data_IF_837824409702
#
_entry.id   IF_837824409702
#
_cell.length_a   1.000
_cell.length_b   1.000
_cell.length_c   1.000
_cell.angle_alpha   90.00
_cell.angle_beta   90.00
_cell.angle_gamma   90.00
#
_symmetry.space_group_name_H-M   'P 1'
#
loop_
_entity.id
_entity.type
_entity.pdbx_description
1 polymer ?
#
# COMPACT_ATOMS: atom_id res chain seq x y z
N UNK A 1 11.52 -8.13 -10.08
CA UNK A 1 12.25 -6.72 -10.94
C UNK A 1 10.02 -6.47 -11.38
N UNK A 2 9.44 -5.28 -10.44
CA UNK A 2 8.32 -4.58 -10.68
C UNK A 2 8.26 -3.90 -11.82
N UNK A 3 7.27 -4.35 -12.71
CA UNK A 3 7.47 -4.22 -14.41
C UNK A 3 7.42 -2.17 -14.64
N UNK A 4 8.40 -1.42 -15.40
CA UNK A 4 8.66 0.26 -15.02
C UNK A 4 8.97 0.95 -13.85
N UNK A 5 9.25 0.20 -13.04
CA UNK A 5 9.67 0.84 -11.78
C UNK A 5 11.09 1.98 -12.05
N UNK A 6 12.02 1.21 -12.59
CA UNK A 6 13.69 2.17 -13.15
C UNK A 6 12.92 2.93 -13.75
N UNK A 7 12.03 3.35 -14.76
CA UNK A 7 11.64 4.62 -15.61
C UNK A 7 10.66 5.38 -14.62
N UNK A 8 9.53 4.61 -13.52
CA UNK A 8 9.62 5.80 -12.44
C UNK A 8 10.26 6.25 -11.31
N UNK A 9 11.70 5.21 -11.34
CA UNK A 9 12.56 5.91 -10.15
C UNK A 9 13.36 7.08 -11.55
N UNK A 10 13.64 7.00 -12.51
CA UNK A 10 14.21 7.73 -13.10
C UNK A 10 13.53 9.60 -13.35
N UNK A 11 12.34 9.13 -13.15
CA UNK A 11 11.21 10.23 -14.22
C UNK A 11 10.96 11.16 -12.66
N UNK A 12 10.91 10.45 -11.69
CA UNK A 12 10.40 11.32 -10.33
C UNK A 12 11.69 11.69 -9.14
N UNK A 13 12.52 11.21 -9.71
CA UNK A 13 14.16 11.48 -9.27
C UNK A 13 14.16 13.02 -8.20
N UNK A 14 13.96 13.65 -8.73
CA UNK A 14 14.13 14.66 -8.30
C UNK A 14 13.44 15.13 -7.20
N UNK A 15 11.86 14.04 -7.26
CA UNK A 15 10.42 14.45 -6.41
C UNK A 15 10.25 13.47 -5.15
N UNK A 16 11.11 12.55 -5.13
CA UNK A 16 11.11 11.58 -3.91
C UNK A 16 10.63 12.12 -2.80
N UNK A 17 10.61 13.31 -2.15
CA UNK A 17 10.35 13.91 -1.44
C UNK A 17 8.34 14.26 -1.26
N UNK A 18 7.90 13.89 -2.88
CA UNK A 18 6.48 14.55 -2.99
C UNK A 18 5.42 13.09 -3.01
N UNK A 19 6.10 11.68 -2.80
CA UNK A 19 5.03 10.64 -2.76
C UNK A 19 6.12 9.52 -2.07
N UNK A 20 5.22 8.60 -1.89
CA UNK A 20 5.28 7.58 -0.70
C UNK A 20 4.98 5.89 -1.86
N UNK A 21 5.59 5.06 -2.27
CA UNK A 21 5.10 4.34 -2.78
C UNK A 21 4.68 2.71 -1.72
N UNK A 22 3.41 2.48 -1.49
CA UNK A 22 3.03 1.41 -0.51
C UNK A 22 2.45 -0.11 -1.38
N UNK A 23 2.08 -0.71 -0.99
CA UNK A 23 1.13 -1.44 -1.48
C UNK A 23 2.18 -2.96 -1.99
N UNK A 24 1.27 -3.15 -3.03
CA UNK A 24 2.65 -4.18 -3.94
C UNK A 24 3.72 -4.01 -4.17
N UNK A 25 4.30 -3.09 -5.26
CA UNK A 25 5.42 -2.54 -5.35
C UNK A 25 6.17 -2.35 -3.91
N UNK A 26 6.18 -1.33 -2.64
CA UNK A 26 6.65 -1.40 -1.87
C UNK A 26 7.35 -2.80 -1.28
N UNK A 27 6.17 -3.78 -1.18
CA UNK A 27 6.50 -4.94 -0.27
C UNK A 27 7.39 -6.13 -1.64
N UNK A 28 7.57 -5.75 -2.96
CA UNK A 28 8.38 -6.30 -3.60
C UNK A 28 9.34 -6.15 -3.35
N UNK A 29 9.80 -4.58 -3.64
CA UNK A 29 11.09 -4.39 -2.89
C UNK A 29 11.96 -4.76 -1.54
N UNK A 30 11.41 -4.28 -0.49
CA UNK A 30 11.82 -4.98 0.71
C UNK A 30 11.98 -6.51 1.30
N UNK A 31 11.29 -7.09 0.02
CA UNK A 31 11.73 -8.63 0.19
C UNK A 31 12.90 -8.62 -0.45
N UNK A 32 12.86 -7.83 -1.91
CA UNK A 32 14.00 -8.11 -2.62
C UNK A 32 15.32 -7.87 -2.18
N UNK A 33 15.36 -6.82 -1.21
CA UNK A 33 16.56 -6.22 -0.88
C UNK A 33 16.81 -7.38 -0.26
N UNK A 34 16.78 -8.00 1.23
CA UNK A 34 16.64 -8.92 1.79
C UNK A 34 16.29 -10.75 1.17
N UNK A 35 16.62 -10.64 0.25
CA UNK A 35 16.70 -12.05 -0.94
C UNK A 35 15.97 -13.02 -1.07
N UNK A 36 14.55 -12.46 -0.58
CA UNK A 36 13.27 -12.72 -0.39
C UNK A 36 12.51 -13.17 -1.43
N UNK A 37 12.37 -14.01 -2.60
CA UNK A 37 11.68 -14.57 -3.52
C UNK A 37 10.61 -13.36 -3.99
N UNK A 38 10.22 -12.48 -4.11
CA UNK A 38 9.23 -11.36 -4.25
C UNK A 38 7.58 -11.96 -5.17
N UNK A 39 6.68 -11.92 -4.84
CA UNK A 39 5.58 -12.26 -5.74
C UNK A 39 5.64 -10.80 -6.92
N UNK A 40 4.95 -10.97 -7.72
CA UNK A 40 5.29 -10.50 -8.98
C UNK A 40 3.94 -9.32 -8.80
N UNK A 41 4.47 -8.18 -9.85
CA UNK A 41 3.40 -6.81 -9.08
C UNK A 41 3.62 -6.17 -10.28
N UNK A 42 2.73 -5.26 -10.78
CA UNK A 42 3.08 -4.52 -12.15
C UNK A 42 1.91 -3.23 -11.77
N UNK A 43 1.83 -3.27 -10.18
CA UNK A 43 0.53 -1.62 -9.83
C UNK A 43 1.73 -1.16 -8.77
N UNK A 44 1.36 0.13 -9.51
CA UNK A 44 2.47 1.14 -8.43
C UNK A 44 0.67 2.22 -7.53
N UNK A 45 0.47 1.77 -5.72
CA UNK A 45 -0.05 2.14 -4.96
C UNK A 45 1.24 3.46 -4.55
N UNK A 46 0.32 4.92 -4.95
CA UNK A 46 1.14 6.03 -4.33
C UNK A 46 0.57 7.12 -3.80
N UNK A 47 1.13 6.97 -2.45
CA UNK A 47 0.43 8.13 -1.86
C UNK A 47 1.08 9.72 -2.02
N UNK A 48 0.81 10.55 -2.23
CA UNK A 48 1.21 11.73 -2.36
C UNK A 48 1.60 12.62 -1.26
N UNK A 49 2.29 13.17 -0.95
CA UNK A 49 3.00 14.20 0.15
C UNK A 49 1.85 15.02 -0.25
N UNK A 50 1.00 15.32 1.09
CA UNK A 50 -0.05 16.88 0.23
C UNK A 50 0.79 17.73 0.45
N UNK A 51 1.80 17.96 1.81
CA UNK A 51 2.60 19.29 2.43
C UNK A 51 3.31 19.27 0.91
N UNK A 52 3.66 18.97 0.03
CA UNK A 52 4.57 18.91 -1.12
C UNK A 52 3.40 18.69 -2.42
N UNK A 53 2.42 18.78 -2.25
CA UNK A 53 2.06 19.43 -3.71
C UNK A 53 1.90 20.32 -4.28
N UNK A 54 2.85 20.96 -5.59
CA UNK A 54 3.05 22.15 -5.71
C UNK A 54 2.61 21.85 -8.13
N UNK A 55 2.58 22.83 -8.53
CA UNK A 55 1.97 23.03 -9.65
C UNK A 55 3.33 22.01 -10.56
N UNK A 56 4.35 21.95 -10.20
CA UNK A 56 6.03 21.50 -10.64
C UNK A 56 5.84 20.11 -10.84
N UNK A 57 5.42 19.17 -9.77
CA UNK A 57 5.26 17.94 -9.64
C UNK A 57 3.97 17.48 -10.09
N UNK A 58 3.44 18.41 -10.25
CA UNK A 58 1.66 17.79 -10.91
C UNK A 58 2.23 18.06 -11.90
N UNK A 59 3.06 19.20 -12.93
CA UNK A 59 3.05 18.81 -14.72
C UNK A 59 4.41 17.50 -14.65
N UNK A 60 5.31 17.76 -14.26
CA UNK A 60 6.17 16.08 -14.00
C UNK A 60 5.57 14.83 -14.53
N UNK A 61 4.16 14.77 -13.14
CA UNK A 61 3.04 13.76 -12.82
C UNK A 61 2.38 13.35 -14.35
N UNK A 62 2.00 14.37 -14.90
CA UNK A 62 1.00 14.28 -16.05
C UNK A 62 1.85 14.24 -17.53
N UNK A 63 3.37 14.37 -17.67
CA UNK A 63 4.23 14.34 -18.22
C UNK A 63 4.38 12.73 -18.19
N UNK A 64 4.90 11.61 -17.20
CA UNK A 64 4.69 10.74 -16.85
C UNK A 64 3.54 9.67 -17.54
N UNK A 65 2.25 10.64 -17.02
CA UNK A 65 0.98 9.80 -17.82
C UNK A 65 0.74 9.94 -19.20
N UNK A 66 0.85 11.39 -19.80
CA UNK A 66 0.90 11.50 -21.12
C UNK A 66 2.02 10.60 -22.06
N UNK A 67 3.30 10.69 -21.34
CA UNK A 67 4.54 9.50 -21.98
C UNK A 67 4.01 7.91 -21.93
N UNK A 68 3.36 7.75 -21.32
CA UNK A 68 3.29 6.31 -21.02
C UNK A 68 2.07 5.77 -21.51
N UNK A 69 1.10 7.04 -22.48
CA UNK A 69 -0.11 6.93 -23.04
C UNK A 69 -1.02 6.16 -22.18
N UNK A 70 -1.56 6.45 -21.09
CA UNK A 70 -2.15 5.60 -20.04
C UNK A 70 -3.44 6.26 -20.49
N UNK A 71 -4.93 5.00 -20.39
CA UNK A 71 -6.45 5.00 -20.16
C UNK A 71 -6.86 6.01 -18.99
N UNK A 72 -7.12 7.13 -18.58
CA UNK A 72 -7.91 7.45 -17.27
C UNK A 72 -9.15 6.40 -17.00
N UNK A 73 -8.88 6.29 -15.93
CA UNK A 73 -10.58 5.86 -15.33
C UNK A 73 -11.14 6.55 -14.64
N UNK A 74 -11.96 7.29 -14.78
CA UNK A 74 -13.36 8.02 -13.68
C UNK A 74 -14.51 7.19 -13.32
N UNK A 75 -14.39 6.94 -11.92
CA UNK A 75 -16.15 6.96 -11.46
C UNK A 75 -16.82 7.59 -10.42
N UNK A 76 -18.11 7.79 -10.22
CA UNK A 76 -18.80 8.59 -9.93
C UNK A 76 -20.14 8.62 -8.64
N UNK A 77 -20.36 9.67 -7.81
CA UNK A 77 -21.57 9.17 -7.02
C UNK A 77 -21.54 9.36 -5.76
N UNK A 78 -21.15 9.91 -4.85
CA UNK A 78 -20.85 11.22 -3.95
C UNK A 78 -19.37 11.61 -2.90
N UNK A 79 -19.03 12.64 -3.52
CA UNK A 79 -17.35 13.22 -2.30
C UNK A 79 -16.27 13.01 -2.48
N UNK A 80 -15.40 12.53 -2.88
CA UNK A 80 -13.82 12.79 -2.45
C UNK A 80 -12.86 11.97 -4.58
N UNK A 81 -12.49 13.12 -4.68
CA UNK A 81 -11.10 12.55 -5.90
C UNK A 81 -10.15 11.62 -6.04
N UNK A 82 -10.13 10.60 -6.73
CA UNK A 82 -9.19 9.36 -6.87
C UNK A 82 -8.77 9.22 -8.17
N UNK A 83 -7.18 8.33 -8.38
CA UNK A 83 -6.80 9.08 -10.20
C UNK A 83 -6.54 7.35 -9.98
N UNK A 84 -6.87 6.16 -10.66
CA UNK A 84 -6.40 5.27 -11.58
C UNK A 84 -6.09 5.52 -12.91
N UNK A 85 -4.70 5.52 -13.73
CA UNK A 85 -4.14 5.17 -14.53
C UNK A 85 -3.47 4.04 -15.27
N UNK A 86 -4.68 3.41 -16.17
CA UNK A 86 -4.56 1.82 -16.31
C UNK A 86 -4.24 1.87 -17.95
N UNK A 87 -3.41 0.58 -17.96
CA UNK A 87 -3.57 0.30 -19.64
C UNK A 87 -2.64 1.12 -20.76
N UNK A 88 -1.00 1.56 -20.14
CA UNK A 88 -0.19 2.23 -20.91
C UNK A 88 0.08 1.88 -22.30
N UNK A 89 -0.04 2.51 -22.91
CA UNK A 89 -0.22 2.15 -24.58
C UNK A 89 1.28 1.93 -25.26
N UNK A 90 2.40 2.57 -24.14
CA UNK A 90 4.05 2.36 -24.68
C UNK A 90 4.39 1.25 -23.53
N UNK A 91 5.35 0.00 -23.68
CA UNK A 91 6.14 -0.64 -22.98
C UNK A 91 6.87 0.07 -22.19
N UNK A 92 7.33 -0.94 -21.72
CA UNK A 92 8.16 -0.42 -20.19
C UNK A 92 7.61 0.31 -18.75
N UNK A 93 6.30 0.78 -19.38
CA UNK A 93 5.80 1.30 -18.08
C UNK A 93 4.25 0.63 -16.73
N UNK A 94 4.42 0.97 -15.64
CA UNK A 94 3.33 -0.09 -14.71
C UNK A 94 2.19 -0.03 -15.60
N UNK A 95 1.69 -1.50 -15.26
CA UNK A 95 0.17 -1.71 -15.61
C UNK A 95 -0.97 -1.19 -15.33
N UNK A 96 -1.16 -0.32 -14.03
CA UNK A 96 -1.73 0.35 -13.18
C UNK A 96 -0.76 1.73 -12.28
N UNK A 97 -1.16 2.84 -12.46
CA UNK A 97 -1.09 3.77 -10.91
C UNK A 97 -2.37 4.36 -10.42
N UNK A 98 -2.33 3.79 -9.05
CA UNK A 98 -3.11 4.37 -8.03
C UNK A 98 -2.70 5.65 -6.91
N UNK A 99 -3.47 6.21 -7.69
CA UNK A 99 -3.11 7.83 -6.67
C UNK A 99 -3.90 8.00 -5.50
N UNK A 100 -3.29 8.03 -4.16
CA UNK A 100 -3.96 8.53 -2.95
C UNK A 100 -3.32 9.84 -2.48
N UNK A 101 -4.56 10.68 -2.35
CA UNK A 101 -4.40 12.43 -1.80
C UNK A 101 -4.98 12.15 -0.40
N UNK A 102 -4.34 12.53 0.47
CA UNK A 102 -5.39 13.20 1.88
C UNK A 102 -6.02 14.79 1.44
N UNK A 103 -5.84 15.26 0.35
CA UNK A 103 -6.91 16.63 0.16
C UNK A 103 -6.86 16.33 -1.54
N UNK A 104 -7.69 15.93 -1.86
CA UNK A 104 -8.26 15.08 -3.20
C UNK A 104 -8.16 16.57 -3.84
N UNK A 105 -8.83 17.32 -3.70
CA UNK A 105 -9.33 18.66 -4.10
C UNK A 105 -7.63 19.82 -4.38
N UNK A 106 -6.35 19.25 -4.19
CA UNK A 106 -5.17 20.28 -4.80
C UNK A 106 -5.04 19.57 -6.02
N UNK A 107 -5.67 18.27 -6.40
CA UNK A 107 -5.38 18.30 -7.92
C UNK A 107 -5.71 18.14 -9.07
N UNK A 108 -6.43 19.60 -8.59
CA UNK A 108 -6.75 20.70 -9.91
C UNK A 108 -5.38 21.02 -10.69
N UNK A 109 -5.46 20.40 -11.77
CA UNK A 109 -3.66 20.43 -12.10
C UNK A 109 -3.95 20.88 -13.66
N UNK A 110 -4.49 22.11 -13.82
CA UNK A 110 -4.11 23.06 -14.67
C UNK A 110 -5.21 23.43 -15.36
N UNK A 111 -5.49 24.49 -16.07
CA UNK A 111 -6.56 25.20 -17.24
C UNK A 111 -7.64 24.52 -17.67
N UNK A 112 -6.87 23.38 -18.27
CA UNK A 112 -7.50 22.46 -19.49
C UNK A 112 -8.21 21.32 -18.77
N UNK A 113 -8.30 20.78 -17.47
CA UNK A 113 -8.52 20.47 -17.13
C UNK A 113 -10.24 19.98 -16.91
N UNK A 114 -10.49 19.41 -17.99
CA UNK A 114 -12.31 19.27 -17.54
C UNK A 114 -12.54 17.88 -16.63
N UNK A 115 -11.99 17.78 -15.75
CA UNK A 115 -12.26 16.10 -15.06
C UNK A 115 -13.00 16.71 -13.52
N UNK A 116 -13.92 16.39 -14.02
CA UNK A 116 -15.56 16.93 -13.51
C UNK A 116 -15.36 16.17 -11.78
N UNK A 117 -15.47 17.08 -10.61
CA UNK A 117 -15.11 16.41 -9.54
C UNK A 117 -15.69 15.08 -9.24
N UNK A 118 -14.92 14.18 -9.55
CA UNK A 118 -15.34 12.34 -8.56
C UNK A 118 -15.99 12.43 -7.38
N UNK A 119 -17.64 11.68 -7.66
CA UNK A 119 -17.90 11.54 -6.07
C UNK A 119 -17.62 10.29 -6.24
N UNK A 120 -18.14 9.59 -4.61
CA UNK A 120 -17.58 8.18 -3.96
C UNK A 120 -19.05 7.09 -4.24
N UNK A 121 -19.17 5.73 -4.73
CA UNK A 121 -19.77 5.10 -3.96
C UNK A 121 -19.15 3.80 -3.49
N UNK A 122 -20.17 3.30 -3.03
CA UNK A 122 -19.86 1.59 -2.35
C UNK A 122 -18.31 0.76 -2.29
N UNK A 123 -17.39 1.05 -3.42
CA UNK A 123 -16.60 0.19 -3.79
C UNK A 123 -15.12 0.14 -3.66
N UNK A 124 -14.85 1.83 -2.30
CA UNK A 124 -13.59 1.80 -2.03
C UNK A 124 -12.66 1.47 -1.87
N UNK A 125 -11.19 1.30 -2.66
CA UNK A 125 -10.18 0.42 -2.33
C UNK A 125 -9.58 0.72 -0.89
N UNK A 126 -9.11 -0.41 -0.10
CA UNK A 126 -8.86 -0.36 0.86
C UNK A 126 -7.70 0.45 1.25
N UNK A 127 -6.74 0.51 0.17
CA UNK A 127 -6.09 1.58 0.59
C UNK A 127 -6.30 2.87 0.72
N UNK A 128 -7.51 2.59 0.17
CA UNK A 128 -8.24 4.79 0.05
C UNK A 128 -8.67 4.91 0.98
N UNK A 129 -9.38 3.57 2.29
CA UNK A 129 -10.14 3.77 3.19
C UNK A 129 -9.14 3.57 4.35
N UNK A 130 -7.49 3.27 4.39
CA UNK A 130 -6.34 3.57 5.06
C UNK A 130 -6.16 4.71 5.25
N UNK A 131 -5.63 5.51 3.88
CA UNK A 131 -5.30 6.89 3.71
C UNK A 131 -6.39 8.09 3.86
N UNK A 132 -7.60 8.04 4.28
CA UNK A 132 -8.00 8.98 4.93
C UNK A 132 -8.10 8.78 6.34
N UNK A 133 -7.45 7.98 6.75
CA UNK A 133 -7.44 7.96 8.71
C UNK A 133 -5.66 8.87 8.80
N UNK A 134 -5.86 10.01 9.64
CA UNK A 134 -4.54 10.64 10.30
C UNK A 134 -3.97 9.78 10.49
N UNK A 135 -4.03 8.92 11.38
CA UNK A 135 -3.12 7.78 11.86
C UNK A 135 -2.11 7.42 10.70
N UNK A 136 -2.95 6.36 9.71
CA UNK A 136 -1.72 6.15 9.21
C UNK A 136 -1.66 6.74 8.02
N UNK A 137 -2.16 8.10 7.49
CA UNK A 137 -1.26 8.91 6.74
C UNK A 137 0.10 9.31 7.19
N UNK A 138 0.05 9.72 8.89
CA UNK A 138 0.94 10.37 9.65
C UNK A 138 1.99 9.10 9.75
N UNK A 139 1.87 7.91 9.80
CA UNK A 139 3.00 6.81 9.89
C UNK A 139 3.39 6.33 8.85
N UNK A 140 2.93 6.25 7.50
CA UNK A 140 3.69 6.32 6.10
C UNK A 140 4.09 7.66 6.29
N UNK A 141 4.33 8.51 6.93
CA UNK A 141 5.43 9.87 6.04
C UNK A 141 6.30 9.69 7.64
N UNK A 142 6.52 9.10 8.49
CA UNK A 142 7.41 8.93 9.60
C UNK A 142 8.19 7.85 8.81
N UNK A 143 7.79 6.94 7.95
CA UNK A 143 8.23 5.11 8.37
C UNK A 143 8.95 5.90 6.88
N UNK A 144 8.71 6.79 5.96
CA UNK A 144 9.44 6.36 4.86
C UNK A 144 10.92 6.10 4.65
N UNK A 145 11.52 5.18 3.54
CA UNK A 145 12.77 5.03 3.10
C UNK A 145 13.36 4.95 1.82
N UNK A 146 14.41 5.12 1.70
CA UNK A 146 14.58 4.87 -0.55
C UNK A 146 15.22 3.81 -0.37
N UNK A 147 14.36 3.05 -1.06
CA UNK A 147 15.31 1.77 -2.33
C UNK A 147 14.80 1.83 -3.84
N UNK A 148 16.54 1.69 -4.23
CA UNK A 148 16.11 1.65 -6.06
C UNK A 148 15.96 3.13 -6.48
N UNK A 149 16.13 3.97 -5.80
CA UNK A 149 15.70 5.13 -6.25
C UNK A 149 14.66 5.26 -6.05
N UNK A 150 13.10 5.13 -5.44
CA UNK A 150 12.19 5.48 -5.46
C UNK A 150 12.05 5.55 -3.58
N UNK A 151 10.92 6.55 -2.76
CA UNK A 151 10.44 7.12 -1.67
C UNK A 151 9.61 6.02 -1.48
N UNK A 152 9.48 4.81 -0.49
CA UNK A 152 8.82 3.55 -0.08
C UNK A 152 8.68 3.66 1.33
N UNK A 153 8.01 3.10 1.67
CA UNK A 153 7.34 2.51 3.37
C UNK A 153 8.32 0.81 3.28
N UNK A 154 9.15 0.96 4.56
CA UNK A 154 9.36 -0.26 5.04
C UNK A 154 8.40 -1.34 5.72
N UNK A 155 9.20 -2.51 6.00
CA UNK A 155 7.90 -3.57 6.43
C UNK A 155 7.28 -3.35 7.82
N UNK A 156 8.02 -2.50 8.58
CA UNK A 156 7.42 -1.93 10.11
C UNK A 156 6.19 -1.28 9.59
N UNK A 157 5.80 -0.34 8.66
CA UNK A 157 4.39 -0.18 8.54
C UNK A 157 3.78 -0.43 6.99
N UNK A 158 4.58 -1.51 6.39
CA UNK A 158 3.74 -2.47 5.50
C UNK A 158 3.02 -3.37 6.25
N UNK A 159 3.32 -3.82 7.34
CA UNK A 159 2.53 -4.90 8.13
C UNK A 159 1.30 -4.37 8.36
N UNK A 160 1.24 -3.16 8.59
CA UNK A 160 -0.31 -2.28 9.51
C UNK A 160 -1.08 -1.83 8.48
N UNK A 161 -0.84 -1.62 7.16
CA UNK A 161 -1.04 -1.20 6.53
C UNK A 161 -1.47 -2.26 5.21
N UNK A 162 -0.89 -3.79 5.09
CA UNK A 162 -1.69 -4.83 4.60
C UNK A 162 -2.73 -5.57 5.87
N UNK A 163 -2.23 -5.35 7.11
CA UNK A 163 -3.34 -5.82 7.85
C UNK A 163 -4.78 -5.10 8.38
N UNK A 164 -5.12 -3.63 7.72
CA UNK A 164 -5.94 -2.92 7.46
C UNK A 164 -6.39 -3.53 6.15
N UNK A 165 -5.49 -3.59 5.24
CA UNK A 165 -6.13 -4.16 3.83
C UNK A 165 -6.70 -5.53 4.18
N UNK A 166 -5.99 -6.26 4.19
CA UNK A 166 -6.87 -7.70 5.04
C UNK A 166 -8.79 -7.52 5.94
N UNK A 167 -8.81 -6.52 6.55
CA UNK A 167 -9.79 -6.44 7.64
C UNK A 167 -11.01 -5.55 6.78
N UNK A 168 -10.62 -4.72 6.19
CA UNK A 168 -11.52 -3.85 5.20
C UNK A 168 -12.13 -5.07 3.73
N UNK A 169 -11.18 -5.95 3.36
CA UNK A 169 -11.88 -6.43 2.46
C UNK A 169 -12.71 -7.65 2.95
N UNK A 170 -12.02 -8.23 4.30
CA UNK A 170 -12.53 -9.27 4.60
C UNK A 170 -13.96 -8.69 5.67
N UNK A 171 -14.40 -7.70 5.99
CA UNK A 171 -15.90 -6.89 6.43
C UNK A 171 -16.42 -6.83 5.33
N UNK A 172 -16.17 -6.14 4.34
CA UNK A 172 -16.99 -5.80 2.94
C UNK A 172 -17.35 -7.34 2.53
N UNK A 173 -16.63 -8.52 2.60
CA UNK A 173 -16.81 -9.50 1.67
C UNK A 173 -18.09 -10.28 2.37
N UNK A 174 -18.08 -10.42 4.27
CA UNK A 174 -19.22 -10.80 4.88
C UNK A 174 -20.40 -9.88 4.88
N UNK A 175 -20.30 -8.99 4.73
CA UNK A 175 -21.35 -7.79 4.36
C UNK A 175 -22.32 -7.74 2.82
N UNK A 176 -21.60 -9.06 1.77
CA UNK A 176 -22.27 -9.44 0.83
C UNK A 176 -21.23 -8.70 -0.55
N UNK A 177 -20.30 -7.75 -0.40
CA UNK A 177 -19.72 -7.13 -1.61
C UNK A 177 -19.14 -7.92 -2.28
N UNK A 178 -19.03 -7.66 -3.69
CA UNK A 178 -18.05 -8.27 -4.98
C UNK A 178 -16.64 -7.88 -3.97
N UNK A 179 -15.92 -9.40 -3.91
CA UNK A 179 -14.78 -9.26 -3.03
C UNK A 179 -13.83 -10.63 -3.32
N UNK A 180 -12.84 -10.73 -4.24
CA UNK A 180 -11.96 -11.44 -4.78
C UNK A 180 -11.25 -12.55 -3.16
N UNK A 181 -11.33 -13.35 -2.54
CA UNK A 181 -10.96 -13.60 -1.57
C UNK A 181 -9.40 -14.03 -2.14
N UNK A 182 -8.61 -14.33 -3.00
CA UNK A 182 -7.22 -14.09 -3.44
C UNK A 182 -6.52 -12.71 -2.87
N UNK A 183 -7.82 -11.20 -3.21
CA UNK A 183 -6.82 -10.75 -2.09
C UNK A 183 -6.97 -10.39 -0.85
N UNK A 184 -8.11 -11.21 -0.34
CA UNK A 184 -8.05 -11.13 1.31
C UNK A 184 -6.94 -12.01 1.35
N UNK A 185 -6.24 -13.01 0.92
CA UNK A 185 -5.24 -14.45 1.06
C UNK A 185 -4.06 -13.24 0.71
N UNK A 186 -3.76 -12.90 -0.20
CA UNK A 186 -2.76 -11.90 -0.77
C UNK A 186 -2.36 -11.08 0.53
N UNK A 187 -2.90 -10.37 0.99
CA UNK A 187 -2.75 -9.12 2.02
C UNK A 187 -2.35 -10.26 3.13
N UNK A 188 -3.01 -11.22 3.74
CA UNK A 188 -2.53 -11.88 5.01
C UNK A 188 -1.42 -12.58 4.22
N UNK A 189 -0.82 -13.12 3.20
CA UNK A 189 0.64 -14.00 2.83
C UNK A 189 1.29 -13.08 2.71
N UNK A 190 1.39 -11.46 2.27
CA UNK A 190 2.41 -10.50 2.53
C UNK A 190 2.96 -10.12 3.79
N UNK A 191 1.52 -10.01 4.71
CA UNK A 191 2.06 -9.79 6.17
C UNK A 191 3.32 -10.49 6.66
N UNK A 192 3.08 -11.93 6.61
CA UNK A 192 3.69 -13.19 6.96
C UNK A 192 5.30 -13.42 6.68
N UNK A 193 5.02 -12.38 5.19
CA UNK A 193 6.52 -12.78 4.87
C UNK A 193 7.17 -11.54 4.91
N UNK A 194 6.66 -10.20 5.38
CA UNK A 194 7.17 -9.17 5.88
C UNK A 194 7.36 -9.19 7.19
N UNK A 195 6.89 -10.53 7.77
CA UNK A 195 7.90 -11.02 9.60
C UNK A 195 8.85 -11.77 9.56
N UNK A 196 9.00 -11.89 7.99
CA UNK A 196 10.89 -12.82 8.14
C UNK A 196 11.76 -11.56 8.17
N UNK A 197 11.43 -10.02 8.18
CA UNK A 197 12.55 -9.30 8.48
C UNK A 197 12.50 -8.57 9.73
N UNK A 198 11.30 -8.67 10.35
CA UNK A 198 10.97 -8.16 11.43
C UNK A 198 12.19 -8.62 12.63
N UNK A 199 13.22 -7.34 13.32
CA UNK A 199 13.83 -7.72 14.34
C UNK A 199 13.23 -7.72 15.31
N UNK A 200 13.16 -9.12 15.90
CA UNK A 200 11.92 -9.27 17.32
C UNK A 200 12.67 -8.10 19.02
N UNK A 201 14.31 -7.61 18.40
CA UNK A 201 14.04 -6.52 19.53
C UNK A 201 13.55 -5.25 19.29
N UNK A 202 13.14 -4.86 18.37
CA UNK A 202 12.51 -3.79 17.94
C UNK A 202 11.03 -3.25 18.21
N UNK A 203 10.81 -2.27 18.88
CA UNK A 203 9.95 -1.83 19.88
C UNK A 203 9.11 -0.45 18.77
N UNK A 204 7.83 -0.64 18.13
CA UNK A 204 7.35 0.47 17.04
C UNK A 204 6.27 0.66 18.24
N UNK A 205 5.92 2.50 18.28
CA UNK A 205 5.09 3.21 19.12
C UNK A 205 3.54 3.31 17.77
N UNK A 206 2.86 2.23 17.82
CA UNK A 206 1.59 2.23 16.97
C UNK A 206 0.65 3.56 17.60
N UNK A 207 0.19 4.20 16.60
CA UNK A 207 -1.43 4.89 17.31
C UNK A 207 -2.17 4.08 16.88
N UNK A 208 -3.41 4.48 18.15
CA UNK A 208 -3.94 3.64 18.73
C UNK A 208 -5.38 2.51 17.05
N UNK A 209 -5.63 3.74 16.82
CA UNK A 209 -6.18 3.03 15.63
C UNK A 209 -5.57 1.73 14.79
N UNK A 210 -4.43 2.45 14.63
CA UNK A 210 -3.68 1.52 14.13
C UNK A 210 -2.72 -0.17 14.68
N UNK A 211 -2.78 0.00 16.08
CA UNK A 211 -2.82 -0.60 17.08
C UNK A 211 -4.42 -1.93 16.90
N UNK A 212 -4.91 -1.12 17.52
CA UNK A 212 -6.26 -1.99 17.69
C UNK A 212 -7.09 -2.70 16.34
N UNK A 213 -6.35 -2.03 14.91
CA UNK A 213 -6.44 -3.07 13.27
C UNK A 213 -5.32 -3.92 13.01
N UNK A 214 -4.49 -3.75 13.83
CA UNK A 214 -3.39 -4.72 13.86
C UNK A 214 -3.81 -5.75 14.96
N UNK A 215 -4.22 -5.64 15.98
CA UNK A 215 -4.66 -6.78 17.23
C UNK A 215 -6.03 -7.44 16.42
N UNK A 216 -6.38 -6.50 15.69
CA UNK A 216 -7.83 -7.32 14.96
C UNK A 216 -7.26 -8.22 13.84
N UNK A 217 -6.68 -8.07 13.13
CA UNK A 217 -6.30 -8.60 12.00
C UNK A 217 -5.69 -9.78 12.77
N UNK A 218 -4.68 -9.98 13.48
CA UNK A 218 -3.57 -11.16 14.58
C UNK A 218 -4.90 -12.19 15.04
N UNK A 219 -5.56 -11.64 15.68
CA UNK A 219 -6.92 -12.54 15.95
C UNK A 219 -8.05 -13.17 14.65
N UNK A 220 -7.86 -12.37 13.58
CA UNK A 220 -9.00 -12.85 12.17
C UNK A 220 -7.73 -13.89 12.03
N UNK A 221 -6.69 -13.71 11.51
CA UNK A 221 -5.49 -14.68 11.04
C UNK A 221 -5.28 -16.16 12.04
N UNK A 222 -5.11 -15.83 13.02
CA UNK A 222 -4.74 -16.87 14.11
C UNK A 222 -5.37 -18.56 13.84
N UNK A 223 -6.51 -18.27 13.54
CA UNK A 223 -7.02 -19.90 13.43
C UNK A 223 -6.97 -20.23 11.71
N UNK A 224 -6.12 -19.72 10.97
CA UNK A 224 -5.85 -20.14 9.69
C UNK A 224 -3.93 -20.07 9.55
N UNK A 225 -3.70 -20.15 10.40
CA UNK A 225 -2.13 -20.36 10.78
C UNK A 225 -1.48 -21.58 11.18
N UNK A 226 -1.54 -22.58 10.54
CA UNK A 226 -1.36 -23.77 10.08
C UNK A 226 0.07 -23.82 9.90
N UNK A 227 0.95 -24.73 10.33
CA UNK A 227 2.40 -25.00 10.39
C UNK A 227 2.56 -25.50 8.58
N UNK A 228 1.97 -25.96 8.12
CA UNK A 228 1.86 -26.35 6.59
C UNK A 228 1.91 -24.82 5.92
N UNK A 229 0.82 -23.81 6.65
CA UNK A 229 1.21 -22.61 5.86
C UNK A 229 2.02 -21.66 6.18
N UNK A 230 2.78 -21.95 7.27
CA UNK A 230 4.04 -21.33 7.59
C UNK A 230 4.83 -21.93 6.60
N UNK A 231 5.51 -23.08 6.88
CA UNK A 231 6.14 -23.36 6.09
C UNK A 231 6.42 -23.19 4.66
N UNK A 232 4.56 -23.12 3.93
CA UNK A 232 5.14 -22.78 2.77
C UNK A 232 5.23 -21.01 2.25
N UNK A 233 4.96 -20.00 3.23
CA UNK A 233 5.97 -19.01 3.23
C UNK A 233 7.35 -18.63 3.48
N UNK A 234 8.08 -19.71 3.87
CA UNK A 234 9.20 -19.95 4.29
C UNK A 234 9.53 -20.19 5.70
N UNK A 235 8.84 -19.54 6.70
CA UNK A 235 8.81 -19.79 8.04
C UNK A 235 8.95 -21.05 8.61
N UNK A 236 9.85 -21.07 9.05
CA UNK A 236 10.89 -22.39 9.15
C UNK A 236 11.15 -22.39 10.57
N UNK A 237 11.39 -23.03 11.69
CA UNK A 237 11.86 -23.05 12.98
C UNK A 237 10.55 -22.34 14.14
N UNK A 238 9.85 -21.29 13.79
CA UNK A 238 9.07 -20.71 14.30
C UNK A 238 7.52 -21.42 14.23
N UNK A 239 6.79 -21.43 15.33
CA UNK A 239 5.48 -21.72 15.56
C UNK A 239 4.53 -20.71 15.60
N UNK A 240 3.22 -21.10 15.27
CA UNK A 240 1.88 -19.93 15.16
C UNK A 240 2.05 -19.20 16.47
N UNK A 241 1.99 -19.49 17.46
CA UNK A 241 2.23 -18.53 18.54
C UNK A 241 3.29 -17.75 18.93
N UNK A 242 4.55 -17.92 18.67
CA UNK A 242 5.57 -17.19 18.12
C UNK A 242 5.84 -16.23 17.63
N UNK A 243 4.97 -16.44 16.09
CA UNK A 243 5.03 -15.96 15.29
C UNK A 243 4.26 -14.44 15.40
N UNK A 244 2.72 -15.00 15.88
CA UNK A 244 1.83 -13.72 16.43
C UNK A 244 2.55 -12.91 17.68
N UNK A 245 3.22 -13.92 18.43
CA UNK A 245 3.75 -13.24 19.90
C UNK A 245 4.73 -12.55 19.86
N UNK A 246 5.51 -12.40 18.75
CA UNK A 246 7.18 -11.54 18.30
C UNK A 246 6.06 -10.51 17.74
N UNK A 247 5.38 -10.11 16.44
CA UNK A 247 4.45 -8.94 15.80
C UNK A 247 4.08 -8.46 17.69
N UNK A 248 3.06 -9.28 18.18
CA UNK A 248 2.72 -8.37 19.05
C UNK A 248 2.86 -7.65 20.15
N UNK A 249 4.41 -8.50 20.15
CA UNK A 249 5.63 -7.53 21.53
C UNK A 249 6.36 -6.29 20.10
N UNK A 250 6.60 -6.21 18.99
CA UNK A 250 7.07 -5.31 18.06
C UNK A 250 6.46 -4.07 18.31
N UNK A 251 5.11 -4.88 18.03
CA UNK A 251 3.84 -2.96 17.71
C UNK A 251 3.59 -2.58 19.04
N UNK A 252 3.46 -3.36 20.03
CA UNK A 252 2.94 -3.25 21.65
C UNK A 252 1.50 -3.08 21.31
N UNK A 253 1.28 -4.39 20.72
CA UNK A 253 -0.13 -5.39 20.72
C UNK A 253 -0.36 -5.89 21.94
N UNK A 254 -1.52 -5.82 22.95
CA UNK A 254 -1.71 -6.32 23.79
C UNK A 254 -2.95 -8.16 23.67
N UNK A 255 -2.74 -9.13 24.46
CA UNK A 255 -4.05 -9.92 24.04
C UNK A 255 -5.28 -9.73 24.60
N UNK A 256 -6.13 -9.61 24.32
CA UNK A 256 -7.38 -9.20 24.99
C UNK A 256 -8.56 -10.12 23.65
#
# INVERSE_FOLDING_TARGET
>A
MVVGLDRFAAHFADYRDRYVLIGGAATWLVLDEAGLEPRATQDLDIVLCVEALDPEFAAVFWEFIRAGGYEIQEKSGGAKLFYRFLRPRQPGYPAMLELFSRKPDLLVLGDDSHLTPIPLREDVSSLSAILLDENYYNFIHQHKREIEGVSIVGEECLIPLKARAWLDLTQRKAEGGQVDSRDIRKHRGDVLRLYLLINPGLRITLPETIRADLAAFLRGIEPELTPQFLKQLGIQGAGSVEVLQTIRSVYGVVEG
#
